data_IF_429148206378
#
_entry.id   IF_429148206378
#
_cell.length_a   1.000
_cell.length_b   1.000
_cell.length_c   1.000
_cell.angle_alpha   90.00
_cell.angle_beta   90.00
_cell.angle_gamma   90.00
#
_symmetry.space_group_name_H-M   'P 1'
#
loop_
_entity.id
_entity.type
_entity.pdbx_description
1 polymer ?
#
# COMPACT_ATOMS: atom_id res chain seq x y z
N UNK A 1 -18.46 -20.97 7.07
CA UNK A 1 -17.98 -21.25 5.22
C UNK A 1 -16.83 -21.88 5.59
N UNK A 2 -16.16 -22.61 4.74
CA UNK A 2 -15.10 -23.73 5.10
C UNK A 2 -14.19 -23.17 3.64
N UNK A 3 -12.44 -22.40 3.98
CA UNK A 3 -11.90 -21.70 2.94
C UNK A 3 -10.80 -22.55 2.34
N UNK A 4 -10.93 -23.01 1.20
CA UNK A 4 -9.76 -24.49 0.48
C UNK A 4 -8.98 -23.35 0.28
N UNK A 5 -7.74 -24.05 -0.10
CA UNK A 5 -6.27 -23.63 -0.60
C UNK A 5 -6.46 -23.66 -1.67
N UNK A 6 -6.10 -22.58 -2.61
CA UNK A 6 -5.94 -22.66 -3.73
C UNK A 6 -4.66 -23.27 -4.37
N UNK A 7 -3.95 -23.52 -3.40
CA UNK A 7 -2.22 -24.99 -3.91
C UNK A 7 -3.16 -26.14 -3.67
N UNK A 8 -3.58 -26.72 -2.67
CA UNK A 8 -3.81 -27.65 -2.50
C UNK A 8 -5.04 -28.19 -2.21
N UNK A 9 -5.71 -27.45 -2.31
CA UNK A 9 -7.05 -28.24 -2.13
C UNK A 9 -7.62 -28.20 -1.16
N UNK A 10 -7.00 -28.56 0.15
CA UNK A 10 -7.19 -28.48 1.43
C UNK A 10 -7.66 -27.38 2.19
N UNK A 11 -8.27 -27.88 3.47
CA UNK A 11 -9.13 -26.59 3.73
C UNK A 11 -8.25 -25.95 4.96
N UNK A 12 -8.45 -24.84 5.55
CA UNK A 12 -6.84 -23.29 6.03
C UNK A 12 -7.83 -23.24 7.45
N UNK A 13 -6.88 -23.21 8.29
CA UNK A 13 -6.85 -23.26 9.48
C UNK A 13 -7.50 -21.48 9.76
N UNK A 14 -8.68 -21.04 9.88
CA UNK A 14 -7.94 -19.74 10.68
C UNK A 14 -8.01 -19.15 11.60
N UNK A 15 -6.97 -18.10 11.89
CA UNK A 15 -6.41 -17.57 13.01
C UNK A 15 -6.00 -16.26 13.23
N UNK A 16 -7.12 -15.17 13.87
CA UNK A 16 -6.59 -13.53 13.66
C UNK A 16 -5.10 -13.12 14.22
N UNK A 17 -4.58 -12.29 13.57
CA UNK A 17 -3.39 -11.86 13.67
C UNK A 17 -2.97 -10.73 12.94
N UNK A 18 -1.91 -10.25 12.65
CA UNK A 18 -1.49 -9.71 11.96
C UNK A 18 -1.00 -9.49 10.49
N UNK A 19 -0.56 -8.62 9.74
CA UNK A 19 -0.74 -9.06 8.17
C UNK A 19 0.27 -7.70 7.90
N UNK A 20 1.24 -8.45 7.09
CA UNK A 20 2.19 -6.79 5.98
C UNK A 20 0.83 -6.62 5.33
N UNK A 21 0.71 -5.68 4.86
CA UNK A 21 -0.47 -4.95 3.78
C UNK A 21 0.41 -4.61 2.32
N UNK A 22 1.18 -5.30 1.83
CA UNK A 22 1.93 -5.66 0.97
C UNK A 22 1.32 -4.81 -0.42
N UNK A 23 -0.32 -5.11 -1.08
CA UNK A 23 -0.48 -5.35 -1.92
C UNK A 23 -1.55 -3.72 -2.12
N UNK A 24 -0.98 -2.40 -0.97
CA UNK A 24 -1.34 -1.50 -1.14
C UNK A 24 0.28 -0.74 -1.54
N UNK A 25 1.23 -1.72 -2.36
CA UNK A 25 2.16 -1.18 -2.51
C UNK A 25 3.16 -0.50 -1.99
N UNK A 26 3.07 -0.18 0.34
CA UNK A 26 3.79 0.53 1.13
C UNK A 26 4.24 -0.92 1.57
N UNK A 27 5.33 -0.73 2.52
CA UNK A 27 6.65 -1.81 3.21
C UNK A 27 5.98 -1.28 4.65
N UNK A 28 5.57 -0.01 4.92
CA UNK A 28 5.11 0.06 5.86
C UNK A 28 4.12 0.32 6.64
N UNK A 29 3.18 -0.88 6.06
CA UNK A 29 1.37 -0.88 6.28
C UNK A 29 1.63 -2.13 6.97
N UNK A 30 0.85 -1.99 8.31
CA UNK A 30 0.48 -3.16 8.84
C UNK A 30 -1.00 -3.20 9.70
N UNK A 31 -1.72 -4.38 9.01
CA UNK A 31 -2.97 -4.61 9.77
C UNK A 31 -2.68 -5.70 10.85
N UNK A 32 -3.57 -4.71 11.82
CA UNK A 32 -4.41 -5.75 12.57
C UNK A 32 -5.35 -6.14 13.28
N UNK A 33 -5.68 -7.69 14.42
CA UNK A 33 -6.78 -8.08 13.95
C UNK A 33 -7.74 -8.68 13.12
N UNK A 34 -6.63 -8.76 11.55
CA UNK A 34 -7.62 -9.36 10.56
C UNK A 34 -7.61 -11.21 10.73
N UNK A 35 -8.17 -11.41 10.33
CA UNK A 35 -8.64 -13.03 9.65
C UNK A 35 -7.26 -13.81 8.44
N UNK A 36 -7.05 -14.36 9.30
CA UNK A 36 -5.64 -15.02 8.75
C UNK A 36 -6.02 -16.29 8.69
N UNK A 37 -5.73 -17.47 7.03
CA UNK A 37 -5.97 -18.76 6.36
C UNK A 37 -4.68 -19.21 7.04
N UNK A 38 -4.41 -19.95 6.86
CA UNK A 38 -3.00 -21.22 6.88
C UNK A 38 -3.49 -22.17 6.81
N UNK A 39 -2.76 -22.82 5.74
CA UNK A 39 -2.78 -24.46 5.15
C UNK A 39 -1.51 -24.86 5.63
N UNK A 40 -1.66 -26.63 5.59
CA UNK A 40 -0.48 -27.25 5.77
C UNK A 40 0.77 -27.47 5.00
N UNK A 41 0.27 -26.57 3.74
CA UNK A 41 1.19 -26.70 2.74
C UNK A 41 1.70 -25.44 2.79
N UNK A 42 2.07 -24.70 3.53
CA UNK A 42 2.55 -23.35 3.72
C UNK A 42 2.04 -22.49 3.26
N UNK A 43 0.90 -22.17 2.33
CA UNK A 43 -0.04 -21.07 1.57
C UNK A 43 -0.90 -20.58 3.06
N UNK A 44 -0.52 -19.03 3.18
CA UNK A 44 -1.55 -18.20 3.86
C UNK A 44 -2.26 -17.30 3.05
N UNK A 45 -3.32 -16.76 3.78
CA UNK A 45 -4.37 -15.58 2.96
C UNK A 45 -4.43 -14.44 3.91
N UNK A 46 -4.53 -13.47 3.95
CA UNK A 46 -5.35 -12.40 5.04
C UNK A 46 -6.79 -12.06 4.22
N UNK A 47 -7.52 -11.87 5.37
CA UNK A 47 -8.93 -11.31 4.63
C UNK A 47 -8.98 -10.01 4.83
N UNK A 48 -8.86 -9.14 4.06
CA UNK A 48 -8.81 -7.63 4.42
C UNK A 48 -10.56 -7.34 3.75
N UNK A 49 -11.29 -6.69 4.32
CA UNK A 49 -12.67 -6.16 3.79
C UNK A 49 -12.84 -4.62 3.46
N UNK A 50 -13.44 -4.52 3.02
CA UNK A 50 -13.22 -2.84 2.43
C UNK A 50 -12.16 -2.34 1.96
N UNK A 51 -11.25 -2.53 1.23
CA UNK A 51 -9.95 -2.28 0.71
C UNK A 51 -10.11 -0.96 0.34
N UNK A 52 -11.19 -0.32 -0.63
CA UNK A 52 -11.01 1.03 -1.08
C UNK A 52 -10.96 1.71 0.23
N UNK A 53 -12.16 2.04 1.33
CA UNK A 53 -12.01 2.57 2.85
C UNK A 53 -10.98 1.98 3.65
N UNK A 54 -10.01 0.85 3.28
CA UNK A 54 -8.83 0.97 3.90
C UNK A 54 -7.93 2.20 3.33
N UNK A 55 -7.69 2.00 1.68
CA UNK A 55 -6.88 2.89 1.34
C UNK A 55 -7.17 4.10 1.61
N UNK A 56 -8.28 4.66 1.77
CA UNK A 56 -9.13 5.70 1.60
C UNK A 56 -8.05 6.34 2.91
N UNK A 57 -8.55 5.76 4.01
CA UNK A 57 -8.10 5.65 5.35
C UNK A 57 -6.41 5.92 5.81
N UNK A 58 -6.01 4.88 5.08
CA UNK A 58 -4.12 5.05 4.67
C UNK A 58 -3.68 6.51 3.95
N UNK A 59 -4.26 6.63 3.06
CA UNK A 59 -4.22 8.07 2.86
C UNK A 59 -4.13 9.20 3.30
N UNK A 60 -5.47 9.54 4.35
CA UNK A 60 -6.05 10.50 4.94
C UNK A 60 -4.46 10.29 5.99
N UNK A 61 -4.06 9.66 6.30
CA UNK A 61 -2.89 9.27 7.61
C UNK A 61 -2.09 9.55 7.21
N UNK A 62 -1.46 9.14 5.68
CA UNK A 62 0.01 9.89 4.63
C UNK A 62 -0.02 10.95 4.67
N UNK A 63 -1.45 12.05 4.41
CA UNK A 63 -1.60 13.41 4.20
C UNK A 63 -1.33 14.10 5.58
N UNK A 64 -1.68 13.30 6.61
CA UNK A 64 -0.90 14.19 8.26
C UNK A 64 0.69 13.89 8.28
N UNK A 65 1.08 13.10 7.72
CA UNK A 65 2.50 12.93 7.90
C UNK A 65 2.94 13.92 8.00
N UNK A 66 4.01 14.41 9.26
CA UNK A 66 4.64 15.81 9.54
C UNK A 66 6.15 15.15 8.89
N UNK A 67 6.33 14.37 8.09
CA UNK A 67 7.59 14.81 7.19
C UNK A 67 7.28 14.30 5.63
N UNK A 68 8.32 14.84 5.15
CA UNK A 68 8.34 14.37 3.50
C UNK A 68 7.78 13.20 3.42
N UNK A 69 7.72 13.44 1.85
CA UNK A 69 6.35 11.86 1.76
C UNK A 69 7.87 10.84 0.83
N UNK A 70 7.87 9.80 1.21
CA UNK A 70 8.34 9.03 0.69
C UNK A 70 8.47 8.49 -0.87
N UNK A 71 9.09 8.29 -1.88
CA UNK A 71 8.70 8.12 -3.15
C UNK A 71 7.13 6.78 -3.26
N UNK A 72 7.16 6.17 -2.06
CA UNK A 72 6.08 4.93 -2.76
C UNK A 72 4.80 5.08 -1.68
N UNK A 73 5.32 6.20 -0.76
CA UNK A 73 3.71 7.03 -0.24
C UNK A 73 3.39 8.25 -1.74
N UNK A 74 4.58 8.55 -2.66
CA UNK A 74 3.76 9.44 -3.43
C UNK A 74 3.02 8.61 -4.35
N UNK A 75 3.95 7.81 -4.96
CA UNK A 75 3.44 6.30 -5.93
C UNK A 75 1.91 5.92 -5.18
N UNK A 76 1.89 5.95 -3.84
CA UNK A 76 0.40 5.63 -3.56
C UNK A 76 -0.66 6.23 -3.64
N UNK A 77 -0.27 7.36 -3.32
CA UNK A 77 -1.52 8.46 -3.09
C UNK A 77 -1.57 8.50 -4.83
N UNK A 78 -0.90 9.06 -5.83
CA UNK A 78 -0.74 8.81 -7.42
C UNK A 78 -2.09 7.67 -7.93
N UNK A 79 -1.72 6.95 -7.32
CA UNK A 79 -2.49 5.55 -8.04
C UNK A 79 -3.70 5.17 -7.42
N UNK A 80 -3.77 5.47 -5.83
CA UNK A 80 -5.19 6.03 -5.54
C UNK A 80 -6.06 7.23 -6.08
N UNK A 81 -5.51 7.66 -6.96
CA UNK A 81 -6.80 8.46 -7.55
C UNK A 81 -6.60 8.37 -9.06
N UNK A 82 -5.70 7.35 -9.63
CA UNK A 82 -5.95 6.96 -10.98
C UNK A 82 -5.39 7.94 -11.87
N UNK A 83 -4.01 8.45 -11.43
CA UNK A 83 -3.72 9.06 -12.20
C UNK A 83 -2.15 8.62 -13.14
N UNK A 84 -1.87 8.92 -13.99
CA UNK A 84 -0.91 8.19 -14.94
C UNK A 84 0.28 9.14 -14.33
N UNK A 85 1.63 8.76 -14.40
CA UNK A 85 3.15 9.17 -13.98
C UNK A 85 3.55 11.04 -14.82
N UNK A 86 2.83 10.55 -16.31
CA UNK A 86 3.10 11.40 -16.98
C UNK A 86 2.24 12.70 -16.50
N UNK A 87 1.08 12.26 -16.56
CA UNK A 87 -0.22 13.57 -16.28
C UNK A 87 -0.12 14.28 -15.02
N UNK A 88 0.09 13.09 -13.71
CA UNK A 88 0.50 13.77 -12.24
C UNK A 88 1.52 14.72 -12.44
N UNK A 89 2.53 14.60 -13.25
CA UNK A 89 3.87 15.41 -13.66
C UNK A 89 3.62 16.47 -14.37
N UNK A 90 2.74 16.64 -14.97
CA UNK A 90 1.95 17.89 -15.46
C UNK A 90 1.60 18.89 -14.73
N UNK A 91 0.42 18.07 -13.93
CA UNK A 91 -0.24 18.69 -12.94
C UNK A 91 0.66 19.55 -11.68
N UNK A 92 1.97 18.93 -11.64
CA UNK A 92 3.03 19.65 -10.72
C UNK A 92 3.61 20.08 -11.36
N UNK A 93 3.54 20.59 -12.38
CA UNK A 93 4.50 21.40 -13.49
C UNK A 93 6.01 21.23 -13.39
N UNK A 94 6.15 19.74 -13.57
CA UNK A 94 7.86 19.16 -13.65
C UNK A 94 7.77 18.31 -14.44
N UNK A 95 9.32 18.24 -15.47
CA UNK A 95 9.98 17.09 -16.33
C UNK A 95 8.89 15.74 -15.85
N UNK A 96 8.80 15.31 -17.28
CA UNK A 96 7.76 13.82 -16.64
C UNK A 96 8.83 12.95 -16.53
N UNK A 97 10.18 13.07 -16.27
CA UNK A 97 11.64 11.82 -15.73
C UNK A 97 11.56 12.51 -14.30
N UNK A 98 11.02 13.72 -13.72
CA UNK A 98 11.53 13.98 -12.39
C UNK A 98 10.65 13.00 -10.99
N UNK A 99 9.05 12.74 -11.42
CA UNK A 99 8.28 11.83 -10.99
C UNK A 99 8.71 10.24 -10.60
N UNK A 100 9.23 9.84 -12.36
CA UNK A 100 9.61 8.30 -11.54
C UNK A 100 11.09 8.58 -10.45
N UNK A 101 11.76 9.50 -10.76
CA UNK A 101 13.08 9.38 -10.20
C UNK A 101 12.32 9.63 -8.55
N UNK A 102 11.91 10.54 -8.20
CA UNK A 102 10.72 10.88 -7.00
C UNK A 102 10.42 9.83 -6.24
N UNK A 103 9.46 9.27 -7.42
CA UNK A 103 8.95 7.20 -6.67
C UNK A 103 9.62 6.55 -6.10
N UNK A 104 10.66 6.75 -6.96
CA UNK A 104 11.63 5.11 -7.13
C UNK A 104 12.61 5.78 -6.31
N UNK A 105 12.55 6.46 -5.62
CA UNK A 105 13.44 7.38 -4.06
C UNK A 105 14.74 8.13 -4.77
N UNK A 106 15.17 7.42 -6.02
CA UNK A 106 16.60 8.32 -6.81
C UNK A 106 16.93 9.63 -6.22
N UNK A 107 15.76 10.16 -6.32
CA UNK A 107 15.87 11.97 -5.40
C UNK A 107 14.76 12.30 -4.90
N UNK A 108 14.92 13.39 -4.13
CA UNK A 108 14.06 13.86 -3.17
C UNK A 108 13.09 15.06 -3.45
N UNK A 109 11.75 15.17 -3.26
CA UNK A 109 11.17 16.10 -4.05
C UNK A 109 11.43 17.59 -2.51
N UNK A 110 11.40 18.54 -2.81
CA UNK A 110 11.62 19.70 -1.98
C UNK A 110 10.26 19.97 -1.31
N UNK A 111 10.04 20.60 0.12
CA UNK A 111 9.19 20.80 0.49
C UNK A 111 7.42 21.64 -0.04
N UNK A 112 8.12 22.51 -0.64
CA UNK A 112 6.89 23.17 -1.87
C UNK A 112 6.54 22.10 -2.55
N UNK A 113 7.16 21.00 -3.08
CA UNK A 113 6.71 19.91 -4.00
C UNK A 113 5.93 18.80 -3.15
N UNK A 114 6.44 18.46 -1.93
CA UNK A 114 5.60 17.59 -1.50
C UNK A 114 4.19 18.01 -0.89
N UNK A 115 4.10 19.72 -0.26
CA UNK A 115 2.97 20.30 -0.15
C UNK A 115 1.93 19.83 -1.60
N UNK A 116 2.57 20.76 -2.91
CA UNK A 116 1.96 20.73 -4.03
C UNK A 116 1.39 18.70 -4.16
N UNK A 117 2.09 18.42 -3.94
CA UNK A 117 1.87 16.65 -4.37
C UNK A 117 0.47 16.46 -3.27
N UNK A 118 0.58 16.54 -2.29
CA UNK A 118 -0.47 16.75 -1.43
C UNK A 118 -1.93 17.58 -1.61
N UNK A 119 -1.85 18.69 -2.05
CA UNK A 119 -2.76 19.81 -2.44
C UNK A 119 -3.71 18.81 -3.71
N UNK A 120 -2.51 18.61 -4.70
CA UNK A 120 -3.38 18.03 -6.01
C UNK A 120 -3.94 16.83 -5.51
N UNK A 121 -3.38 15.53 -4.54
CA UNK A 121 -3.87 15.14 -4.03
C UNK A 121 -5.76 15.07 -3.48
N UNK A 122 -5.42 15.89 -2.83
CA UNK A 122 -6.53 16.40 -2.27
C UNK A 122 -7.70 16.81 -3.07
N UNK A 123 -7.31 17.77 -3.94
CA UNK A 123 -8.01 18.49 -5.02
C UNK A 123 -8.50 17.28 -5.75
N UNK A 124 -8.03 16.62 -6.25
CA UNK A 124 -8.53 15.20 -7.46
C UNK A 124 -9.25 13.97 -6.15
N UNK A 125 -9.13 14.04 -5.48
CA UNK A 125 -9.75 13.41 -4.68
C UNK A 125 -11.05 13.76 -3.82
N UNK A 126 -11.34 14.96 -4.31
CA UNK A 126 -12.59 15.61 -3.66
C UNK A 126 -12.48 16.39 -2.38
N UNK A 127 -11.15 15.86 -1.60
CA UNK A 127 -11.49 16.64 0.25
C UNK A 127 -12.12 17.61 0.11
N UNK A 128 -12.89 17.83 0.81
CA UNK A 128 -13.75 19.24 1.09
C UNK A 128 -12.69 20.47 1.98
N UNK A 129 -12.64 21.32 1.44
CA UNK A 129 -11.87 22.51 1.82
C UNK A 129 -11.45 22.98 2.93
N UNK A 130 -12.40 23.15 4.14
CA UNK A 130 -12.04 22.73 5.56
C UNK A 130 -10.89 21.79 5.71
N UNK A 131 -11.50 20.57 5.26
CA UNK A 131 -10.57 19.17 5.41
C UNK A 131 -8.78 19.73 5.47
N UNK A 132 -8.99 19.86 3.79
CA UNK A 132 -7.64 20.25 2.91
C UNK A 132 -6.98 21.59 3.80
N UNK A 133 -7.72 22.91 4.58
CA UNK A 133 -7.37 23.42 5.26
C UNK A 133 -6.18 22.63 6.57
N UNK A 134 -7.52 22.07 7.48
CA UNK A 134 -6.97 21.08 8.63
C UNK A 134 -5.28 20.45 8.25
N UNK A 135 -5.55 20.17 7.41
CA UNK A 135 -4.23 18.88 6.66
C UNK A 135 -2.83 20.34 6.64
N UNK A 136 -3.40 21.01 6.10
CA UNK A 136 -2.23 22.29 5.88
C UNK A 136 -1.76 22.99 6.95
N UNK A 137 -2.33 23.32 7.72
CA UNK A 137 -2.15 23.69 8.93
C UNK A 137 -0.93 22.66 9.97
N UNK A 138 -1.60 21.57 9.85
CA UNK A 138 -0.78 20.40 10.82
C UNK A 138 1.03 20.35 10.17
N UNK A 139 1.06 20.75 8.24
CA UNK A 139 1.60 20.53 7.97
C UNK A 139 2.70 21.79 7.93
N UNK A 140 2.40 23.17 8.58
CA UNK A 140 3.26 24.38 8.82
C UNK A 140 4.38 24.00 8.80
N UNK A 141 4.71 23.57 9.96
CA UNK A 141 6.11 23.00 10.94
C UNK A 141 6.58 21.96 10.73
N UNK A 142 6.31 21.45 9.22
CA UNK A 142 7.25 20.34 9.01
C UNK A 142 8.70 20.94 9.10
N UNK A 143 9.25 20.42 10.11
CA UNK A 143 10.84 19.87 10.01
C UNK A 143 10.90 19.18 9.22
N UNK A 144 11.96 19.21 8.39
CA UNK A 144 12.61 17.85 7.21
C UNK A 144 13.31 16.77 8.43
N UNK A 145 12.16 15.96 8.53
CA UNK A 145 12.13 14.63 9.68
C UNK A 145 13.46 14.26 9.94
N UNK A 146 13.82 13.96 11.25
CA UNK A 146 15.28 13.63 11.65
C UNK A 146 15.24 12.09 10.61
N UNK A 147 16.91 12.03 10.40
CA UNK A 147 16.58 10.89 9.39
C UNK A 147 16.64 9.05 10.11
N UNK A 148 16.41 8.99 11.00
CA UNK A 148 16.20 7.74 12.01
C UNK A 148 15.03 7.60 12.07
N UNK A 149 13.87 8.12 12.08
CA UNK A 149 12.60 7.74 12.40
C UNK A 149 11.57 7.19 11.84
N UNK A 150 11.37 5.71 11.81
CA UNK A 150 10.68 5.03 10.45
C UNK A 150 9.18 5.55 11.57
N UNK A 151 8.53 5.69 10.23
CA UNK A 151 7.28 5.80 10.38
C UNK A 151 6.31 4.83 10.34
N UNK A 152 5.45 3.63 10.59
CA UNK A 152 4.55 2.89 10.50
C UNK A 152 3.27 2.90 10.30
N UNK A 153 2.54 2.51 9.39
CA UNK A 153 1.11 2.56 9.57
C UNK A 153 0.50 1.67 10.37
N UNK A 154 -0.21 1.91 11.03
CA UNK A 154 -1.00 0.27 11.73
C UNK A 154 -2.36 0.70 11.46
N UNK A 155 -3.21 -0.59 11.25
CA UNK A 155 -3.90 -0.29 10.38
C UNK A 155 -5.00 -1.04 11.48
N UNK A 156 -6.03 -0.92 12.50
CA UNK A 156 -6.29 -2.32 13.28
C UNK A 156 -7.98 -1.87 12.73
N UNK A 157 -8.33 -3.51 12.64
CA UNK A 157 -9.65 -3.85 12.23
C UNK A 157 -10.48 -3.45 13.59
N UNK A 158 -11.58 -2.71 13.13
CA UNK A 158 -12.83 -2.58 14.69
C UNK A 158 -13.80 -3.14 13.98
N UNK A 159 -14.64 -4.33 14.03
CA UNK A 159 -16.39 -4.42 13.66
C UNK A 159 -15.97 -4.69 12.32
N UNK A 160 -16.74 -3.31 11.71
CA UNK A 160 -17.15 -2.80 10.41
C UNK A 160 -15.86 -2.06 9.88
N UNK A 161 -14.99 -1.47 10.46
CA UNK A 161 -14.25 -0.47 9.87
C UNK A 161 -12.34 -1.05 10.35
N UNK A 162 -11.54 -0.11 10.03
CA UNK A 162 -10.47 0.19 10.21
C UNK A 162 -10.25 1.40 11.14
N UNK A 163 -9.34 1.41 12.23
CA UNK A 163 -8.80 2.24 12.69
C UNK A 163 -7.24 2.29 12.03
N UNK A 164 -7.05 3.79 11.63
CA UNK A 164 -5.72 3.82 10.77
C UNK A 164 -4.37 4.75 11.53
N UNK A 165 -3.49 4.65 11.90
CA UNK A 165 -3.04 5.64 13.18
C UNK A 165 -1.08 5.41 12.52
N UNK A 166 -0.32 6.95 12.82
CA UNK A 166 1.33 6.34 12.84
C UNK A 166 1.55 5.68 14.08
N UNK A 167 2.41 4.77 13.85
CA UNK A 167 3.22 4.47 14.82
C UNK A 167 4.56 4.91 14.95
N UNK A 168 5.18 5.76 15.59
CA UNK A 168 6.86 6.18 15.92
C UNK A 168 7.66 5.43 15.99
N UNK A 169 8.36 4.98 15.89
CA UNK A 169 9.34 3.75 16.42
C UNK A 169 10.58 4.41 16.18
N UNK A 170 11.14 5.51 17.35
CA UNK A 170 12.54 5.84 17.85
C UNK A 170 13.14 4.92 17.39
N UNK A 171 14.59 5.38 16.67
CA UNK A 171 15.37 4.74 15.33
C UNK A 171 16.00 3.41 16.63
N UNK A 172 16.04 2.55 16.47
CA UNK A 172 16.64 1.22 17.10
C UNK A 172 17.88 0.85 16.37
N UNK A 173 19.21 0.80 17.01
CA UNK A 173 20.31 0.35 15.91
C UNK A 173 19.98 -0.99 15.44
N UNK A 174 20.36 -1.42 14.12
CA UNK A 174 21.07 -2.40 13.34
C UNK A 174 21.63 -3.49 14.23
N UNK A 175 20.55 -4.35 15.14
CA UNK A 175 21.05 -5.18 15.91
C UNK A 175 20.64 -5.69 17.35
N UNK A 176 19.64 -5.00 17.69
CA UNK A 176 18.55 -5.26 18.71
C UNK A 176 17.17 -5.29 18.12
N UNK A 177 16.75 -6.76 17.43
CA UNK A 177 15.60 -6.59 17.31
C UNK A 177 15.26 -8.35 17.46
N UNK A 178 14.78 -9.12 18.69
CA UNK A 178 14.28 -10.14 19.01
C UNK A 178 12.90 -9.83 18.57
N UNK A 179 11.63 -9.78 17.98
CA UNK A 179 10.93 -10.26 17.64
C UNK A 179 10.50 -11.16 16.97
N UNK A 180 9.36 -12.41 17.56
CA UNK A 180 9.04 -13.34 16.48
C UNK A 180 8.08 -12.57 15.84
N UNK A 181 8.11 -11.84 14.66
CA UNK A 181 7.22 -10.95 13.45
C UNK A 181 7.49 -12.73 12.91
N UNK A 182 6.19 -13.22 12.61
CA UNK A 182 5.93 -14.50 11.81
C UNK A 182 5.62 -13.73 10.29
N UNK A 183 6.75 -13.55 10.13
CA UNK A 183 6.24 -13.35 8.19
C UNK A 183 6.93 -15.09 7.64
N UNK A 184 5.89 -15.54 7.52
CA UNK A 184 5.73 -17.02 7.01
C UNK A 184 6.95 -16.87 5.33
N UNK A 185 7.06 -16.09 4.93
CA UNK A 185 7.59 -15.91 3.45
C UNK A 185 8.91 -14.86 3.25
N UNK A 186 10.20 -15.16 3.42
CA UNK A 186 11.23 -14.97 2.94
C UNK A 186 11.54 -15.30 1.18
N UNK A 187 11.06 -14.26 0.44
CA UNK A 187 10.91 -14.58 -1.02
C UNK A 187 12.35 -14.66 -1.26
N UNK A 188 12.77 -15.35 -2.05
CA UNK A 188 14.21 -15.81 -2.65
C UNK A 188 14.59 -14.23 -3.49
N UNK A 189 15.50 -13.85 -3.31
CA UNK A 189 16.19 -12.58 -3.97
C UNK A 189 16.42 -13.14 -6.01
N UNK A 190 15.14 -12.59 -6.34
CA UNK A 190 15.49 -12.38 -7.95
C UNK A 190 14.60 -11.94 -8.22
N UNK A 191 14.82 -11.15 -9.67
CA UNK A 191 14.07 -10.35 -11.25
C UNK A 191 13.31 -9.15 -10.59
N UNK A 192 13.68 -8.22 -11.79
CA UNK A 192 13.14 -7.33 -11.71
C UNK A 192 12.30 -7.89 -13.13
N UNK A 193 11.13 -6.90 -13.07
CA UNK A 193 10.51 -6.14 -14.39
C UNK A 193 9.02 -5.86 -14.72
N UNK A 194 8.69 -4.95 -15.13
CA UNK A 194 7.74 -4.44 -16.02
C UNK A 194 6.01 -5.32 -15.63
N UNK A 195 5.21 -4.37 -16.31
CA UNK A 195 3.68 -4.22 -16.61
C UNK A 195 3.22 -3.99 -15.65
N UNK A 196 2.08 -2.96 -15.82
CA UNK A 196 0.62 -2.62 -16.80
C UNK A 196 -0.40 -2.83 -16.53
N UNK A 197 -1.14 -1.95 -16.34
CA UNK A 197 -2.85 -1.63 -15.96
C UNK A 197 -3.56 -2.19 -16.54
N UNK A 198 -4.77 -2.89 -16.42
CA UNK A 198 -5.97 -2.72 -16.87
C UNK A 198 -6.84 -3.35 -15.90
N UNK A 199 -8.00 -2.52 -15.94
CA UNK A 199 -9.01 -1.99 -15.16
C UNK A 199 -10.39 -3.46 -15.37
N UNK A 200 -11.19 -3.32 -14.28
CA UNK A 200 -12.93 -3.08 -14.25
C UNK A 200 -13.62 -3.43 -12.71
N UNK A 201 -14.52 -2.51 -12.50
CA UNK A 201 -15.67 -2.80 -11.83
C UNK A 201 -15.79 -3.32 -10.79
N UNK A 202 -16.31 -2.93 -9.75
CA UNK A 202 -17.30 -2.66 -8.77
C UNK A 202 -17.92 -4.01 -8.36
N UNK A 203 -17.65 -4.59 -6.78
CA UNK A 203 -19.28 -4.87 -6.18
C UNK A 203 -18.38 -4.77 -4.66
N UNK A 204 -20.02 -4.52 -4.10
CA UNK A 204 -19.62 -4.28 -2.56
C UNK A 204 -19.89 -5.52 -1.71
N UNK A 205 -18.52 -5.47 -1.14
CA UNK A 205 -17.96 -6.74 -1.14
C UNK A 205 -17.48 -7.39 0.63
N UNK A 206 -18.25 -8.39 0.76
CA UNK A 206 -17.88 -8.85 2.27
C UNK A 206 -16.21 -9.29 1.86
N UNK A 207 -15.37 -9.45 2.83
CA UNK A 207 -14.11 -9.44 3.10
C UNK A 207 -13.14 -10.52 1.74
N UNK A 208 -12.16 -9.59 0.90
CA UNK A 208 -11.16 -9.95 -0.26
C UNK A 208 -10.17 -10.90 0.47
N UNK A 209 -10.21 -11.90 0.11
CA UNK A 209 -9.45 -12.84 0.80
C UNK A 209 -7.54 -12.88 -0.48
N UNK A 210 -6.82 -11.88 0.50
CA UNK A 210 -5.20 -11.85 -0.36
C UNK A 210 -4.53 -13.11 -0.10
N UNK A 211 -3.34 -13.54 -0.72
CA UNK A 211 -2.77 -14.46 -1.01
C UNK A 211 -1.26 -13.70 -0.96
N UNK A 212 -0.69 -14.45 0.35
CA UNK A 212 0.65 -13.71 0.65
C UNK A 212 1.58 -13.80 -0.61
N UNK A 213 1.22 -14.71 -1.26
CA UNK A 213 2.26 -15.89 -2.47
C UNK A 213 1.88 -16.05 -3.67
N UNK A 214 0.81 -15.64 -4.42
CA UNK A 214 0.47 -15.44 -5.88
C UNK A 214 0.76 -14.44 -6.40
N UNK A 215 1.81 -13.85 -7.12
CA UNK A 215 1.74 -13.43 -8.20
C UNK A 215 1.10 -14.17 -9.55
N UNK A 216 -0.26 -13.72 -9.88
CA UNK A 216 -1.06 -14.95 -11.10
C UNK A 216 -0.14 -14.47 -11.81
N UNK A 217 0.33 -15.00 -12.52
CA UNK A 217 0.59 -15.01 -13.96
C UNK A 217 -0.27 -15.75 -14.61
N UNK A 218 -1.37 -14.87 -15.30
CA UNK A 218 -2.20 -15.99 -16.88
C UNK A 218 -1.16 -16.67 -17.52
N UNK A 219 -0.67 -17.98 -17.68
CA UNK A 219 -0.48 -18.00 -19.10
C UNK A 219 -1.18 -17.61 -19.91
N UNK A 220 -0.84 -17.47 -21.32
CA UNK A 220 -1.28 -17.53 -22.44
C UNK A 220 -1.14 -19.08 -22.99
N UNK A 221 -2.07 -19.71 -22.92
CA UNK A 221 -2.22 -20.90 -23.60
C UNK A 221 -1.74 -21.02 -25.17
N UNK A 222 -0.69 -21.50 -26.06
CA UNK A 222 -0.55 -21.65 -26.99
C UNK A 222 -1.61 -22.77 -27.89
N UNK A 223 -2.85 -22.40 -28.37
CA UNK A 223 -3.47 -23.30 -29.56
C UNK A 223 -2.86 -22.48 -30.50
N UNK A 224 -2.15 -22.86 -31.52
CA UNK A 224 -1.99 -22.75 -32.97
C UNK A 224 -3.20 -23.90 -33.53
N UNK A 225 -4.03 -23.68 -34.45
CA UNK A 225 -4.92 -24.16 -35.07
C UNK A 225 -4.86 -23.87 -36.55
N UNK A 226 -4.02 -24.71 -36.98
CA UNK A 226 -4.10 -24.04 -38.62
C UNK A 226 -5.49 -25.03 -38.93
N UNK A 227 -6.57 -24.18 -39.87
CA UNK A 227 -6.95 -24.70 -41.15
C UNK A 227 -7.99 -23.81 -41.95
N UNK A 228 -7.18 -23.19 -43.73
CA UNK A 228 -8.31 -23.19 -44.43
C UNK A 228 -8.94 -21.42 -44.40
#
# INVERSE_FOLDING_TARGET
MMIKCSECGKSMQRKVGKYKYLESGLNNVFLENVDLYQCACGTSYASIFRVPRLNELIAKTILKKRALLSGKEIRFLRKHVHVSSRDFAKMLHIDKTTLPKWEGGSQRQSKPHDLLIRKTYMTLKGIRVNEQKRILYILKDVQLAEPDVIHLIRATRQEEDYIVEWKLMPGVYPGSFDYAWVSPYQPPSALLSTHRFATSQSHIESGVIFSSQKVLSTKAGTHGIMLE
#
